data_IF_774862322399
#
_entry.id   IF_774862322399
#
_cell.length_a   1.000
_cell.length_b   1.000
_cell.length_c   1.000
_cell.angle_alpha   90.00
_cell.angle_beta   90.00
_cell.angle_gamma   90.00
#
_symmetry.space_group_name_H-M   'P 1'
#
loop_
_entity.id
_entity.type
_entity.pdbx_description
1 polymer ?
#
# COMPACT_ATOMS: atom_id res chain seq x y z
N UNK A 1 35.23 28.80 -48.98
CA UNK A 1 34.98 28.96 -47.66
C UNK A 1 32.87 29.03 -48.28
N UNK A 2 32.69 27.91 -47.66
CA UNK A 2 30.73 27.26 -48.44
C UNK A 2 30.50 27.80 -47.03
N UNK A 3 29.37 28.87 -47.01
CA UNK A 3 28.51 28.90 -45.75
C UNK A 3 27.78 27.91 -45.26
N UNK A 4 27.59 27.13 -44.20
CA UNK A 4 27.01 26.35 -43.74
C UNK A 4 25.52 27.58 -42.71
N UNK A 5 24.82 27.20 -44.01
CA UNK A 5 23.32 27.92 -43.29
C UNK A 5 22.65 27.02 -41.92
N UNK A 6 22.93 27.69 -41.11
CA UNK A 6 22.19 27.23 -39.79
C UNK A 6 20.85 26.93 -40.04
N UNK A 7 20.63 25.60 -39.57
CA UNK A 7 19.16 25.51 -39.66
C UNK A 7 18.56 25.90 -38.15
N UNK A 8 17.69 27.03 -37.87
CA UNK A 8 17.34 27.29 -36.60
C UNK A 8 15.32 26.53 -36.40
N UNK A 9 15.80 25.46 -36.43
CA UNK A 9 14.55 24.36 -36.53
C UNK A 9 14.78 22.97 -36.31
N UNK A 10 13.75 22.98 -34.92
CA UNK A 10 14.13 21.19 -35.19
C UNK A 10 13.90 20.48 -36.46
N UNK A 11 15.12 19.51 -36.90
CA UNK A 11 15.09 19.21 -37.93
C UNK A 11 13.73 18.20 -38.55
N UNK A 12 13.49 17.86 -39.62
CA UNK A 12 12.09 16.97 -39.98
C UNK A 12 12.20 15.90 -40.95
N UNK A 13 11.09 15.37 -41.60
CA UNK A 13 11.32 14.09 -41.88
C UNK A 13 11.64 14.11 -43.30
N UNK A 14 11.63 15.67 -44.47
CA UNK A 14 12.24 16.12 -45.39
C UNK A 14 13.00 16.21 -46.07
N UNK A 15 13.85 17.18 -44.00
CA UNK A 15 15.62 17.09 -43.72
C UNK A 15 16.42 15.67 -44.16
N UNK A 16 15.64 14.59 -43.15
CA UNK A 16 16.28 12.94 -43.37
C UNK A 16 15.82 12.47 -45.37
N UNK A 17 15.22 12.72 -45.23
CA UNK A 17 14.76 12.26 -46.93
C UNK A 17 15.50 12.72 -47.94
N UNK A 18 15.83 14.44 -47.47
CA UNK A 18 16.67 14.99 -48.24
C UNK A 18 18.35 14.43 -48.05
N UNK A 19 18.91 13.96 -47.19
CA UNK A 19 19.73 13.83 -46.85
C UNK A 19 20.28 12.59 -47.19
N UNK A 20 19.16 11.55 -47.00
CA UNK A 20 19.44 9.89 -47.08
C UNK A 20 19.27 10.12 -49.06
N UNK A 21 18.80 11.12 -49.37
CA UNK A 21 18.49 11.12 -51.22
C UNK A 21 17.32 10.23 -51.67
N UNK A 22 16.76 10.03 -50.93
CA UNK A 22 15.01 9.28 -51.01
C UNK A 22 13.59 10.45 -51.03
N UNK A 23 12.62 9.50 -51.25
CA UNK A 23 11.38 10.76 -50.99
C UNK A 23 11.07 10.58 -49.64
N UNK A 24 10.46 11.66 -49.36
CA UNK A 24 10.10 11.29 -47.65
C UNK A 24 8.65 10.69 -47.42
N UNK A 25 8.32 9.79 -48.42
CA UNK A 25 7.12 8.29 -48.13
C UNK A 25 8.29 7.72 -48.29
N UNK A 26 9.75 7.18 -48.67
CA UNK A 26 10.44 6.24 -48.70
C UNK A 26 11.04 6.41 -47.22
N UNK A 27 11.81 7.45 -46.80
CA UNK A 27 12.12 7.99 -45.27
C UNK A 27 11.29 7.33 -44.45
N UNK A 28 9.96 8.07 -44.73
CA UNK A 28 8.99 7.59 -43.54
C UNK A 28 8.87 6.00 -43.08
N UNK A 29 8.87 4.98 -44.55
CA UNK A 29 8.70 3.78 -44.67
C UNK A 29 9.83 2.91 -44.05
N UNK A 30 11.26 3.60 -44.30
CA UNK A 30 12.69 2.88 -43.32
C UNK A 30 12.25 3.15 -42.28
N UNK A 31 12.04 4.40 -41.74
CA UNK A 31 12.11 4.63 -40.20
C UNK A 31 11.30 3.79 -39.89
N UNK A 32 10.34 3.24 -39.52
CA UNK A 32 9.02 2.84 -39.46
C UNK A 32 9.24 1.32 -39.67
N UNK A 33 10.37 0.86 -40.03
CA UNK A 33 10.95 -0.83 -40.79
C UNK A 33 9.89 -1.61 -41.31
N UNK A 34 9.32 -0.91 -42.35
CA UNK A 34 8.73 -1.23 -43.49
C UNK A 34 9.48 -2.43 -44.44
N UNK A 35 9.04 -3.50 -44.48
CA UNK A 35 9.26 -4.65 -45.16
C UNK A 35 9.82 -4.39 -47.01
N UNK A 36 8.72 -3.44 -47.39
CA UNK A 36 8.92 -2.98 -48.22
C UNK A 36 10.21 -2.08 -48.87
N UNK A 37 10.94 -1.89 -47.88
CA UNK A 37 12.45 -0.80 -48.27
C UNK A 37 13.48 -1.36 -48.69
N UNK A 38 14.52 -1.35 -49.06
CA UNK A 38 15.72 -1.98 -49.30
C UNK A 38 16.89 -1.81 -48.07
N UNK A 39 17.28 -2.73 -47.42
CA UNK A 39 18.37 -2.89 -46.65
C UNK A 39 19.05 -1.51 -46.67
N UNK A 40 19.99 -1.17 -48.17
CA UNK A 40 20.80 -0.27 -48.04
C UNK A 40 20.06 1.27 -48.19
N UNK A 41 18.84 1.77 -48.59
CA UNK A 41 17.62 2.49 -48.49
C UNK A 41 17.38 2.42 -46.91
N UNK A 42 17.42 1.73 -46.08
CA UNK A 42 17.10 1.89 -44.96
C UNK A 42 18.55 2.22 -43.57
N UNK A 43 19.62 1.65 -44.07
CA UNK A 43 20.68 2.17 -43.57
C UNK A 43 21.20 3.49 -43.56
N UNK A 44 21.02 4.19 -45.09
CA UNK A 44 21.30 5.52 -45.57
C UNK A 44 19.61 6.16 -44.81
N UNK A 45 18.98 6.17 -44.50
CA UNK A 45 17.66 7.03 -44.04
C UNK A 45 18.33 7.03 -42.35
N UNK A 46 18.92 5.82 -41.79
CA UNK A 46 18.98 5.73 -40.35
C UNK A 46 20.55 6.68 -39.98
N UNK A 47 20.97 6.28 -40.75
CA UNK A 47 22.57 7.47 -40.93
C UNK A 47 22.20 8.76 -40.97
N UNK A 48 21.52 9.30 -42.14
CA UNK A 48 21.01 10.45 -42.26
C UNK A 48 20.36 11.54 -40.90
N UNK A 49 19.10 10.19 -40.33
CA UNK A 49 18.71 10.47 -39.29
C UNK A 49 19.22 11.08 -37.78
N UNK A 50 20.44 9.79 -38.00
CA UNK A 50 21.31 10.34 -37.23
C UNK A 50 22.03 11.80 -36.93
N UNK A 51 22.76 11.62 -37.99
CA UNK A 51 23.50 13.01 -38.39
C UNK A 51 22.88 14.48 -37.98
N UNK A 52 20.92 14.41 -38.23
CA UNK A 52 20.46 15.56 -37.92
C UNK A 52 20.09 15.71 -37.19
N UNK A 53 20.09 14.92 -35.83
CA UNK A 53 19.53 14.38 -34.91
C UNK A 53 18.35 14.29 -34.89
N UNK A 54 17.22 13.56 -35.93
CA UNK A 54 16.31 13.86 -36.29
C UNK A 54 15.30 12.96 -35.61
N UNK A 55 14.37 13.23 -34.50
CA UNK A 55 13.25 12.25 -33.60
C UNK A 55 11.89 12.30 -34.39
N UNK A 56 11.69 10.91 -34.93
CA UNK A 56 10.58 11.09 -36.19
C UNK A 56 9.47 10.51 -34.81
N UNK A 57 8.27 10.95 -35.10
CA UNK A 57 7.31 10.75 -33.98
C UNK A 57 6.67 9.78 -34.20
N UNK A 58 7.06 8.60 -35.44
CA UNK A 58 6.87 7.28 -34.70
C UNK A 58 8.12 6.44 -34.91
N UNK A 59 9.39 6.65 -34.30
CA UNK A 59 10.27 6.06 -34.11
C UNK A 59 10.85 6.18 -32.62
N UNK A 60 9.56 6.78 -31.67
CA UNK A 60 9.92 6.16 -30.24
C UNK A 60 8.82 4.66 -30.64
N UNK A 61 9.84 4.12 -30.53
CA UNK A 61 9.47 2.40 -30.38
C UNK A 61 8.72 2.70 -28.74
N UNK A 62 7.41 2.60 -28.95
CA UNK A 62 7.06 3.27 -27.31
C UNK A 62 7.16 2.20 -26.52
N UNK A 63 8.04 3.00 -25.47
CA UNK A 63 8.32 1.88 -24.43
C UNK A 63 7.24 1.49 -23.62
N UNK A 64 6.85 0.25 -23.04
CA UNK A 64 5.63 -0.22 -22.65
C UNK A 64 5.53 0.65 -21.22
N UNK A 65 4.00 1.23 -21.22
CA UNK A 65 3.87 1.91 -20.10
C UNK A 65 2.76 1.22 -19.23
N UNK A 66 2.87 1.25 -18.19
CA UNK A 66 1.82 0.87 -17.09
C UNK A 66 1.43 2.11 -16.20
N UNK A 67 0.06 2.30 -16.32
CA UNK A 67 -0.37 3.43 -15.59
C UNK A 67 -0.75 2.59 -13.94
N UNK A 68 -0.02 4.11 -13.26
CA UNK A 68 0.13 3.54 -12.02
C UNK A 68 -0.97 4.62 -10.97
N UNK A 69 -1.87 4.27 -10.17
CA UNK A 69 -2.92 5.41 -9.85
C UNK A 69 -3.03 4.89 -8.54
N UNK A 70 -3.29 5.79 -7.45
CA UNK A 70 -3.00 6.21 -6.00
C UNK A 70 -4.03 7.14 -5.30
N UNK A 71 -4.31 6.78 -4.75
CA UNK A 71 -5.05 7.73 -3.38
C UNK A 71 -4.60 8.92 -3.04
N UNK A 72 -3.54 8.84 -2.55
CA UNK A 72 -2.51 10.23 -2.00
C UNK A 72 -1.18 9.55 -2.36
N UNK A 73 -0.09 10.94 -2.19
CA UNK A 73 0.97 10.76 -2.87
C UNK A 73 1.90 11.19 -1.38
N UNK A 74 1.31 11.85 -0.64
CA UNK A 74 2.04 12.14 1.20
C UNK A 74 1.75 10.44 1.93
N UNK A 75 1.39 9.51 1.82
CA UNK A 75 1.21 8.28 2.55
C UNK A 75 2.82 7.71 2.17
N UNK A 76 3.53 7.51 3.23
CA UNK A 76 5.00 6.76 3.08
C UNK A 76 4.61 5.09 2.57
N UNK A 77 3.46 4.79 3.21
CA UNK A 77 3.16 3.15 2.60
C UNK A 77 3.19 3.39 0.72
N UNK A 78 2.30 4.11 0.05
CA UNK A 78 2.30 4.50 -0.73
C UNK A 78 3.25 4.95 -1.63
N UNK A 79 4.23 5.54 -1.31
CA UNK A 79 5.96 5.66 -1.74
C UNK A 79 6.89 5.02 -2.08
N UNK A 80 6.49 3.71 -0.55
CA UNK A 80 7.38 2.71 -0.72
C UNK A 80 6.60 1.63 -2.00
N UNK A 81 5.56 1.52 -1.81
CA UNK A 81 4.90 0.46 -2.98
C UNK A 81 5.02 1.05 -4.48
N UNK A 82 5.36 2.40 -4.76
CA UNK A 82 5.98 2.88 -6.20
C UNK A 82 7.28 3.17 -6.12
N UNK A 83 8.23 3.14 -5.30
CA UNK A 83 9.37 2.72 -5.26
C UNK A 83 9.70 1.27 -5.58
N UNK A 84 9.15 0.64 -5.15
CA UNK A 84 9.27 -0.96 -5.68
C UNK A 84 8.97 -1.60 -6.81
N UNK A 85 7.24 -0.79 -7.55
CA UNK A 85 6.67 -0.57 -8.93
C UNK A 85 8.25 0.02 -9.82
N UNK A 86 8.30 1.11 -9.26
CA UNK A 86 9.47 1.65 -10.39
C UNK A 86 10.68 0.76 -10.65
N UNK A 87 11.33 -0.16 -9.47
CA UNK A 87 12.40 -0.17 -9.42
C UNK A 87 12.06 -1.58 -10.62
N UNK A 88 11.34 -2.31 -10.45
CA UNK A 88 10.88 -3.54 -11.36
C UNK A 88 10.62 -2.84 -12.90
N UNK A 89 10.24 -1.57 -13.11
CA UNK A 89 9.64 -1.31 -14.16
C UNK A 89 10.99 -1.43 -14.96
N UNK A 90 12.04 -0.53 -14.44
CA UNK A 90 13.02 -0.03 -14.88
C UNK A 90 13.69 -1.37 -15.06
N UNK A 91 14.04 -2.44 -14.35
CA UNK A 91 14.33 -3.38 -14.79
C UNK A 91 13.83 -4.24 -16.08
N UNK A 92 12.36 -4.04 -16.49
CA UNK A 92 11.38 -4.14 -17.61
C UNK A 92 12.01 -3.73 -18.55
N UNK A 93 12.24 -2.52 -18.17
CA UNK A 93 12.48 -1.33 -19.52
C UNK A 93 11.07 -0.70 -20.02
N UNK A 94 10.37 -0.85 -18.85
CA UNK A 94 8.94 -0.50 -18.89
C UNK A 94 8.90 0.96 -17.96
N UNK A 95 8.25 2.07 -18.23
CA UNK A 95 8.11 3.12 -17.53
C UNK A 95 6.71 3.36 -17.00
N UNK A 96 6.60 3.67 -15.69
CA UNK A 96 5.36 4.17 -14.94
C UNK A 96 4.78 5.66 -15.05
N UNK A 97 3.51 5.63 -15.52
CA UNK A 97 3.25 6.99 -15.44
C UNK A 97 1.83 7.10 -14.47
N UNK A 98 2.21 7.89 -13.47
CA UNK A 98 1.77 8.13 -11.96
C UNK A 98 0.60 8.88 -12.05
N UNK A 99 -1.02 8.91 -11.62
CA UNK A 99 -1.79 9.67 -11.27
C UNK A 99 -1.98 9.19 -10.38
N UNK A 100 -2.69 10.73 -9.63
CA UNK A 100 -2.97 10.55 -8.26
C UNK A 100 -4.76 11.29 -8.55
N UNK A 101 -5.39 10.05 -7.59
CA UNK A 101 -7.24 10.52 -7.44
C UNK A 101 -7.61 11.22 -6.22
N UNK A 102 -7.95 12.83 -6.70
CA UNK A 102 -8.32 13.02 -5.86
C UNK A 102 -9.58 12.86 -5.79
N UNK A 103 -9.78 12.02 -4.16
CA UNK A 103 -11.36 11.52 -4.13
C UNK A 103 -11.80 12.90 -2.98
N UNK A 104 -12.48 13.42 -3.81
CA UNK A 104 -13.48 14.66 -3.32
C UNK A 104 -14.57 13.60 -2.53
N UNK A 105 -14.92 14.19 -1.30
CA UNK A 105 -15.57 13.23 -0.03
C UNK A 105 -17.12 12.97 -1.00
N UNK A 106 -17.68 13.68 -1.46
CA UNK A 106 -19.01 13.77 -2.33
C UNK A 106 -19.03 13.50 -3.86
N UNK A 107 -17.96 12.90 -4.26
CA UNK A 107 -18.36 12.64 -6.01
C UNK A 107 -17.82 11.02 -6.03
N UNK A 108 -18.86 10.22 -6.38
CA UNK A 108 -18.92 9.15 -6.85
C UNK A 108 -17.80 8.97 -7.95
N UNK A 109 -17.50 10.11 -8.69
CA UNK A 109 -16.34 10.22 -9.86
C UNK A 109 -15.07 10.32 -9.77
N UNK A 110 -14.86 8.73 -9.56
CA UNK A 110 -13.19 8.64 -9.49
C UNK A 110 -13.03 8.85 -10.56
N UNK A 111 -11.83 9.54 -11.19
CA UNK A 111 -11.29 10.31 -12.68
C UNK A 111 -10.85 9.15 -13.25
N UNK A 112 -10.95 8.21 -13.18
CA UNK A 112 -10.80 6.14 -14.04
C UNK A 112 -12.04 6.41 -14.89
N UNK A 113 -12.22 7.59 -15.29
CA UNK A 113 -13.50 7.25 -15.95
C UNK A 113 -13.36 6.63 -17.67
N UNK A 114 -14.39 5.67 -18.11
CA UNK A 114 -14.36 5.31 -19.27
C UNK A 114 -13.71 6.01 -20.49
N UNK A 115 -13.55 6.96 -20.54
CA UNK A 115 -12.62 7.89 -21.38
C UNK A 115 -11.43 7.73 -21.17
N UNK A 116 -11.00 8.55 -19.66
CA UNK A 116 -9.71 7.81 -19.48
C UNK A 116 -9.20 6.51 -19.93
N UNK A 117 -9.65 5.50 -19.36
CA UNK A 117 -9.38 4.05 -19.52
C UNK A 117 -9.67 3.79 -21.30
N UNK A 118 -10.08 4.04 -21.95
CA UNK A 118 -9.97 4.27 -23.70
C UNK A 118 -8.72 5.04 -24.08
N UNK A 119 -8.26 6.04 -23.43
CA UNK A 119 -7.09 6.75 -23.59
C UNK A 119 -5.79 6.12 -23.19
N UNK A 120 -6.06 5.41 -21.88
CA UNK A 120 -4.42 4.81 -21.71
C UNK A 120 -4.18 3.47 -22.34
N UNK A 121 -5.72 2.58 -22.71
CA UNK A 121 -5.30 1.53 -23.11
C UNK A 121 -4.93 1.47 -25.05
N UNK A 122 -4.51 2.69 -25.37
CA UNK A 122 -4.15 2.45 -26.29
C UNK A 122 -2.42 2.70 -26.57
N UNK A 123 -2.06 2.79 -25.51
CA UNK A 123 -0.40 3.36 -24.95
C UNK A 123 0.09 2.53 -23.60
N UNK A 124 -0.88 2.34 -22.53
CA UNK A 124 0.00 0.84 -21.50
C UNK A 124 -0.59 -0.29 -21.74
N UNK A 125 0.17 -1.01 -21.40
CA UNK A 125 0.57 -2.40 -21.74
C UNK A 125 -0.86 -2.65 -20.28
N UNK A 126 -0.54 -2.10 -19.20
CA UNK A 126 -1.97 -2.63 -17.77
C UNK A 126 -1.61 -1.09 -17.06
N UNK A 127 -3.12 -1.63 -15.86
CA UNK A 127 -3.41 -0.50 -15.14
C UNK A 127 -2.83 -0.85 -13.71
N UNK A 128 -2.02 0.06 -12.78
CA UNK A 128 -2.00 -0.89 -11.16
C UNK A 128 -2.43 0.35 -10.52
N UNK A 129 -3.53 -0.36 -9.80
CA UNK A 129 -4.38 1.00 -8.75
C UNK A 129 -4.03 0.43 -7.25
N UNK A 130 -3.66 1.38 -6.45
CA UNK A 130 -2.97 0.92 -5.16
C UNK A 130 -4.19 2.24 -4.08
N UNK A 131 -4.88 0.96 -2.90
CA UNK A 131 -5.90 1.53 -1.95
C UNK A 131 -7.21 2.62 -2.46
N UNK A 132 -6.72 1.98 -3.57
CA UNK A 132 -8.13 2.26 -4.38
C UNK A 132 -9.02 2.48 -4.13
N UNK A 133 -10.71 2.52 -4.44
CA UNK A 133 -12.23 1.96 -4.91
C UNK A 133 -12.14 1.27 -5.88
N UNK A 134 -12.74 0.36 -6.12
CA UNK A 134 -13.03 -0.25 -7.25
C UNK A 134 -14.14 -0.58 -7.51
N UNK A 135 -14.88 0.32 -8.36
CA UNK A 135 -16.36 0.37 -8.85
C UNK A 135 -16.34 -1.43 -10.11
N UNK A 136 -17.45 -1.38 -10.40
CA UNK A 136 -17.81 -2.47 -11.09
C UNK A 136 -17.49 -1.94 -12.42
N UNK A 137 -17.72 -0.84 -12.83
CA UNK A 137 -17.99 -0.14 -14.22
C UNK A 137 -16.24 0.09 -14.65
N UNK A 138 -15.56 0.51 -13.88
CA UNK A 138 -13.33 0.27 -13.98
C UNK A 138 -13.48 -1.25 -14.25
N UNK A 139 -13.56 -2.20 -13.57
CA UNK A 139 -13.95 -3.59 -13.90
C UNK A 139 -13.75 -3.81 -15.47
N UNK A 140 -14.82 -4.00 -15.56
CA UNK A 140 -16.04 -4.37 -16.47
C UNK A 140 -15.02 -3.35 -17.78
N UNK A 141 -14.80 -2.04 -17.92
CA UNK A 141 -14.07 -1.43 -18.74
C UNK A 141 -13.14 -1.64 -19.27
N UNK A 142 -12.27 -1.92 -18.06
CA UNK A 142 -10.81 -2.56 -18.11
C UNK A 142 -10.55 -4.15 -19.36
N UNK A 143 -11.58 -5.04 -18.72
CA UNK A 143 -12.09 -6.08 -19.28
C UNK A 143 -11.85 -5.93 -20.79
N UNK A 144 -13.57 -5.16 -21.34
CA UNK A 144 -13.88 -4.98 -22.60
C UNK A 144 -12.56 -4.38 -23.30
N UNK A 145 -11.45 -3.96 -22.53
CA UNK A 145 -10.90 -2.86 -23.72
C UNK A 145 -9.30 -4.05 -23.88
N UNK A 146 -9.30 -5.04 -23.08
CA UNK A 146 -8.25 -6.15 -23.36
C UNK A 146 -7.18 -5.78 -21.77
N UNK A 147 -7.18 -4.62 -20.96
CA UNK A 147 -6.22 -3.52 -20.46
C UNK A 147 -6.17 -4.44 -19.27
N UNK A 148 -5.03 -5.36 -18.31
CA UNK A 148 -5.03 -5.68 -17.71
C UNK A 148 -4.97 -4.77 -16.49
N UNK A 149 -5.62 -5.34 -15.11
CA UNK A 149 -6.20 -4.78 -13.96
C UNK A 149 -5.41 -5.39 -12.53
N UNK A 150 -4.38 -4.77 -12.05
CA UNK A 150 -3.97 -5.07 -10.72
C UNK A 150 -4.51 -4.34 -9.51
N UNK A 151 -4.47 -4.59 -8.51
CA UNK A 151 -4.97 -3.58 -7.45
C UNK A 151 -4.36 -4.59 -6.13
N UNK A 152 -3.74 -2.77 -5.51
CA UNK A 152 -2.95 -3.44 -4.69
C UNK A 152 -3.43 -2.70 -3.01
N UNK A 153 -3.64 -3.51 -2.27
CA UNK A 153 -4.09 -3.20 -0.88
C UNK A 153 -5.69 -2.82 -1.65
N UNK A 154 -6.73 -2.99 -2.01
CA UNK A 154 -8.00 -1.95 -2.52
C UNK A 154 -8.73 -2.01 -1.03
N UNK A 155 -9.41 -0.40 -1.47
CA UNK A 155 -10.33 -0.13 -0.31
C UNK A 155 -11.61 -0.89 -0.26
N UNK A 156 -12.35 -1.59 -1.17
CA UNK A 156 -13.44 -2.29 -1.60
C UNK A 156 -12.89 -3.93 -1.60
N UNK A 157 -13.60 -4.70 -1.38
CA UNK A 157 -13.47 -6.37 -1.41
C UNK A 157 -13.79 -6.46 -2.77
N UNK A 158 -12.55 -7.63 -3.28
CA UNK A 158 -12.64 -7.52 -4.28
C UNK A 158 -13.57 -8.78 -4.67
N UNK A 159 -14.19 -8.58 -6.00
CA UNK A 159 -15.18 -9.49 -7.09
C UNK A 159 -14.22 -10.47 -7.66
N UNK A 160 -14.82 -11.73 -8.16
CA UNK A 160 -14.23 -12.18 -8.72
C UNK A 160 -13.48 -12.47 -9.97
N UNK A 161 -12.70 -12.25 -10.28
CA UNK A 161 -11.37 -12.19 -11.62
C UNK A 161 -10.57 -11.16 -11.81
N UNK A 162 -10.51 -10.86 -10.13
CA UNK A 162 -9.68 -9.77 -9.71
C UNK A 162 -8.44 -9.86 -9.53
N UNK A 163 -7.12 -9.46 -9.95
CA UNK A 163 -5.91 -10.18 -9.83
C UNK A 163 -5.68 -8.85 -8.24
N UNK A 164 -5.46 -9.14 -7.32
CA UNK A 164 -5.44 -8.47 -6.13
C UNK A 164 -3.72 -8.58 -5.49
N UNK A 165 -3.11 -7.68 -5.27
CA UNK A 165 -1.83 -7.82 -4.35
C UNK A 165 -2.02 -7.26 -2.99
N UNK A 166 -1.72 -7.87 -1.81
CA UNK A 166 -1.99 -7.63 -0.28
C UNK A 166 -0.96 -7.87 0.29
N UNK A 167 -1.22 -8.13 1.84
CA UNK A 167 -0.02 -8.58 2.44
C UNK A 167 -1.20 -9.13 3.68
N UNK A 168 -0.22 -9.99 4.52
CA UNK A 168 -1.19 -10.86 5.28
C UNK A 168 -1.72 -10.52 6.55
N UNK A 169 -2.48 -9.21 6.28
CA UNK A 169 -2.95 -8.35 7.62
C UNK A 169 -3.38 -9.00 9.02
N UNK A 170 -4.63 -10.13 8.35
CA UNK A 170 -4.86 -10.96 9.85
C UNK A 170 -4.09 -11.86 10.26
N UNK A 171 -2.99 -12.74 9.52
CA UNK A 171 -2.01 -12.94 10.42
C UNK A 171 -1.37 -11.94 11.31
N UNK A 172 -0.91 -11.20 10.50
CA UNK A 172 -0.14 -10.51 11.32
C UNK A 172 -0.73 -9.63 12.68
N UNK A 173 -2.17 -8.99 12.03
CA UNK A 173 -2.56 -8.55 13.32
C UNK A 173 -2.97 -9.15 14.71
N UNK A 174 -3.27 -10.82 14.52
CA UNK A 174 -3.65 -11.73 15.37
C UNK A 174 -2.51 -12.01 16.19
N UNK A 175 -1.10 -12.09 15.32
CA UNK A 175 -0.17 -12.37 16.12
C UNK A 175 0.87 -11.04 16.75
N UNK A 176 0.40 -9.82 16.78
CA UNK A 176 0.72 -8.62 17.20
C UNK A 176 -0.14 -8.58 18.08
N UNK A 177 -1.22 -9.15 18.05
CA UNK A 177 -2.23 -8.85 19.90
C UNK A 177 -2.31 -10.04 20.22
N UNK A 178 -1.52 -11.08 19.94
CA UNK A 178 -1.28 -12.46 21.21
C UNK A 178 0.28 -11.91 21.61
N UNK A 179 1.07 -11.08 20.96
CA UNK A 179 2.28 -10.55 21.78
C UNK A 179 1.87 -9.54 23.07
N UNK A 180 0.81 -8.71 22.76
CA UNK A 180 0.62 -8.16 23.80
C UNK A 180 -0.41 -8.76 24.94
N UNK A 181 -1.37 -9.54 24.71
CA UNK A 181 -1.60 -10.77 25.53
C UNK A 181 -0.69 -11.67 26.16
N UNK A 182 0.49 -12.37 25.65
CA UNK A 182 1.64 -12.81 26.40
C UNK A 182 2.22 -11.80 27.26
N UNK A 183 2.21 -10.57 27.28
CA UNK A 183 2.91 -9.71 28.26
C UNK A 183 2.02 -9.09 29.10
N UNK A 184 1.12 -10.00 29.41
CA UNK A 184 0.18 -10.31 30.21
C UNK A 184 -1.33 -8.70 30.06
N UNK A 185 -1.58 -8.19 29.15
CA UNK A 185 -2.60 -7.20 28.52
C UNK A 185 -3.60 -8.08 28.62
N UNK A 186 -4.56 -7.76 28.95
CA UNK A 186 -6.21 -8.32 28.76
C UNK A 186 -7.07 -7.34 28.01
N UNK A 187 -6.68 -5.80 28.46
CA UNK A 187 -7.84 -4.57 28.00
C UNK A 187 -6.81 -4.24 26.58
N UNK A 188 -7.41 -4.63 25.73
CA UNK A 188 -6.31 -4.30 23.99
C UNK A 188 -7.34 -3.32 23.36
N UNK A 189 -6.88 -1.87 23.56
CA UNK A 189 -7.38 -1.55 22.31
C UNK A 189 -7.12 -1.74 20.70
N UNK A 190 -8.17 -1.72 19.55
CA UNK A 190 -7.92 -1.52 17.88
C UNK A 190 -8.38 -0.32 17.95
N UNK A 191 -6.91 0.63 17.02
CA UNK A 191 -7.32 1.58 16.44
C UNK A 191 -7.28 1.77 14.76
N UNK A 192 -8.32 1.87 14.23
CA UNK A 192 -8.27 1.32 12.87
C UNK A 192 -7.87 2.31 11.70
N UNK A 193 -7.53 2.13 10.61
CA UNK A 193 -8.18 3.11 9.03
C UNK A 193 -9.67 3.28 9.03
N UNK A 194 -9.95 3.48 8.24
CA UNK A 194 -11.44 3.94 7.47
C UNK A 194 -11.79 2.21 7.68
N UNK A 195 -13.26 2.63 8.28
CA UNK A 195 -13.83 0.73 8.50
C UNK A 195 -14.39 0.02 7.25
N UNK A 196 -14.50 1.12 5.99
CA UNK A 196 -14.48 0.31 4.36
C UNK A 196 -13.75 -0.23 3.90
N UNK A 197 -12.19 0.22 4.54
CA UNK A 197 -10.80 -0.13 3.72
C UNK A 197 -10.86 -1.89 4.27
N UNK A 198 -10.40 -2.84 3.00
CA UNK A 198 -10.19 -3.85 3.77
C UNK A 198 -9.34 -4.83 3.60
N UNK A 199 -8.05 -4.05 3.64
CA UNK A 199 -6.70 -4.20 4.91
C UNK A 199 -7.12 -3.92 6.31
N UNK A 200 -7.81 -2.59 6.88
CA UNK A 200 -8.12 -2.01 7.88
C UNK A 200 -9.21 -3.70 8.36
N UNK A 201 -10.19 -3.71 7.79
CA UNK A 201 -10.87 -4.85 8.56
C UNK A 201 -9.97 -6.00 8.49
N UNK A 202 -9.49 -6.34 7.76
CA UNK A 202 -8.66 -7.75 7.89
C UNK A 202 -7.65 -7.94 9.29
N UNK A 203 -7.41 -6.57 9.60
CA UNK A 203 -6.36 -6.01 10.76
C UNK A 203 -6.97 -6.39 11.95
N UNK A 204 -8.53 -5.95 11.70
CA UNK A 204 -9.58 -5.75 13.06
C UNK A 204 -9.91 -7.24 13.22
N UNK A 205 -10.18 -8.02 12.40
CA UNK A 205 -10.69 -9.66 12.35
C UNK A 205 -9.63 -10.61 12.77
N UNK A 206 -7.97 -10.41 12.87
CA UNK A 206 -6.89 -10.85 13.32
C UNK A 206 -6.98 -10.28 14.87
N UNK A 207 -6.74 -9.12 15.00
CA UNK A 207 -7.37 -8.79 16.17
C UNK A 207 -8.39 -9.71 17.04
N UNK A 208 -9.43 -9.44 16.73
CA UNK A 208 -10.34 -10.40 17.54
C UNK A 208 -10.57 -12.03 17.25
N UNK A 209 -9.75 -12.16 16.43
CA UNK A 209 -9.05 -13.92 16.35
C UNK A 209 -8.58 -14.50 17.75
N UNK A 210 -7.14 -13.25 18.02
CA UNK A 210 -6.65 -13.26 19.04
C UNK A 210 -7.41 -13.42 20.26
N UNK A 211 -7.99 -12.39 20.63
CA UNK A 211 -8.44 -12.47 21.73
C UNK A 211 -9.35 -13.30 21.64
N UNK A 212 -10.36 -13.99 20.90
CA UNK A 212 -10.89 -14.92 20.70
C UNK A 212 -10.09 -16.18 21.36
N UNK A 213 -9.08 -16.26 20.55
CA UNK A 213 -8.48 -17.51 21.32
C UNK A 213 -7.70 -17.68 22.02
N UNK A 214 -7.47 -16.29 22.87
CA UNK A 214 -7.02 -16.27 24.34
C UNK A 214 -7.37 -16.40 25.46
N UNK A 215 -9.42 -16.46 25.14
CA UNK A 215 -10.31 -15.87 26.28
C UNK A 215 -10.16 -14.48 26.81
N UNK A 216 -9.68 -13.75 25.89
CA UNK A 216 -10.02 -12.43 26.45
C UNK A 216 -11.43 -11.26 25.62
N UNK A 217 -11.56 -10.83 26.89
CA UNK A 217 -13.20 -10.46 26.68
C UNK A 217 -12.58 -8.88 25.51
N UNK A 218 -13.90 -9.06 24.08
CA UNK A 218 -13.85 -8.16 23.34
C UNK A 218 -14.58 -6.67 24.16
N UNK A 219 -14.18 -5.52 24.06
CA UNK A 219 -14.78 -4.75 24.49
C UNK A 219 -15.25 -3.86 23.31
N UNK A 220 -15.92 -3.60 23.08
CA UNK A 220 -16.77 -2.57 21.78
C UNK A 220 -16.10 -1.53 22.08
N UNK A 221 -16.47 -0.33 23.34
CA UNK A 221 -15.68 0.70 23.92
C UNK A 221 -13.90 0.80 23.65
N UNK A 222 -13.29 -0.49 23.48
CA UNK A 222 -12.07 -0.12 22.93
C UNK A 222 -11.48 -0.31 21.49
N UNK A 223 -12.41 0.01 21.02
CA UNK A 223 -12.56 0.04 19.06
C UNK A 223 -12.49 1.62 18.55
N UNK A 224 -11.80 1.54 17.98
CA UNK A 224 -11.87 2.82 17.30
C UNK A 224 -11.43 3.06 15.51
N UNK A 225 -12.43 3.53 14.84
CA UNK A 225 -11.83 4.43 13.27
C UNK A 225 -11.31 4.93 13.20
N UNK A 226 -10.28 5.51 12.29
CA UNK A 226 -10.00 6.62 11.58
C UNK A 226 -9.68 6.78 9.93
N UNK A 227 -8.73 7.66 9.51
CA UNK A 227 -8.44 7.75 8.37
C UNK A 227 -6.74 7.36 7.79
N UNK A 228 -6.09 6.44 8.79
CA UNK A 228 -5.01 5.71 8.42
C UNK A 228 -3.72 7.56 8.81
N UNK A 229 -4.35 8.10 9.58
CA UNK A 229 -3.32 9.61 9.69
C UNK A 229 -3.35 9.61 11.31
N UNK A 230 -2.32 10.52 11.44
CA UNK A 230 -1.67 11.04 12.58
C UNK A 230 -2.48 11.96 13.69
N UNK A 231 -3.73 13.00 12.67
CA UNK A 231 -4.60 13.58 14.19
C UNK A 231 -5.64 12.37 14.09
N UNK A 232 -6.06 11.35 13.47
CA UNK A 232 -6.88 10.48 13.93
C UNK A 232 -6.72 9.54 14.79
N UNK A 233 -5.19 9.01 14.83
CA UNK A 233 -4.37 7.98 15.92
C UNK A 233 -4.78 9.02 17.47
N UNK A 234 -4.16 10.23 17.00
CA UNK A 234 -4.54 11.60 18.71
C UNK A 234 -5.89 11.39 18.81
N UNK A 235 -6.97 11.62 18.25
CA UNK A 235 -8.42 11.63 18.48
C UNK A 235 -8.80 10.39 19.26
N UNK A 236 -8.30 9.24 18.62
CA UNK A 236 -8.29 7.96 18.95
C UNK A 236 -7.66 7.25 20.35
N UNK A 237 -6.97 7.93 20.80
CA UNK A 237 -5.61 7.73 21.71
C UNK A 237 -6.72 9.11 22.58
N UNK A 238 -6.53 9.93 22.36
CA UNK A 238 -7.17 11.17 23.57
C UNK A 238 -8.43 10.54 23.90
N UNK A 239 -9.49 9.85 23.37
CA UNK A 239 -10.73 9.08 23.35
C UNK A 239 -10.38 7.79 24.31
N UNK A 240 -9.85 7.29 24.20
CA UNK A 240 -9.50 5.82 24.93
C UNK A 240 -9.04 6.41 26.11
N UNK A 241 -8.22 6.74 26.35
CA UNK A 241 -7.00 7.03 27.44
C UNK A 241 -7.44 8.26 28.21
N UNK A 242 -9.15 8.76 27.92
CA UNK A 242 -9.74 9.42 28.88
C UNK A 242 -11.19 8.50 29.43
N UNK A 243 -10.76 7.15 29.44
CA UNK A 243 -11.91 5.98 29.91
C UNK A 243 -10.75 6.17 31.52
N UNK A 244 -12.14 6.09 32.38
CA UNK A 244 -12.05 5.34 33.86
C UNK A 244 -10.85 4.39 33.52
N UNK A 245 -9.74 4.26 34.99
CA UNK A 245 -8.81 3.79 35.07
C UNK A 245 -8.97 2.28 34.98
N UNK A 246 -10.35 1.62 35.24
CA UNK A 246 -10.47 0.32 35.62
C UNK A 246 -10.94 -0.31 34.00
N UNK A 247 -11.18 0.71 33.20
CA UNK A 247 -11.64 0.89 31.79
C UNK A 247 -10.93 0.38 30.49
N UNK A 248 -9.86 1.48 31.20
CA UNK A 248 -8.91 1.95 30.19
C UNK A 248 -8.07 0.91 29.71
N UNK A 249 -7.68 1.02 28.41
CA UNK A 249 -6.89 0.11 27.65
C UNK A 249 -5.18 0.12 28.42
N UNK A 250 -4.78 -1.13 28.10
CA UNK A 250 -3.12 -0.86 28.41
C UNK A 250 -2.09 -1.32 27.34
N UNK A 251 -2.79 -2.18 26.23
CA UNK A 251 -2.12 -2.67 25.34
C UNK A 251 -3.01 -1.74 23.86
N UNK A 252 -2.12 -1.27 22.95
CA UNK A 252 -3.02 -1.07 21.41
C UNK A 252 -2.62 -1.35 20.40
N UNK A 253 -3.56 -1.80 19.46
CA UNK A 253 -2.87 -2.24 18.43
C UNK A 253 -3.61 -1.01 17.16
N UNK A 254 -2.57 -0.68 16.30
CA UNK A 254 -2.66 0.53 15.85
C UNK A 254 -2.67 0.01 13.83
N UNK A 255 -3.55 0.18 13.54
CA UNK A 255 -3.52 -0.11 11.86
C UNK A 255 -2.49 0.57 10.96
N UNK A 256 -1.48 1.90 11.63
CA UNK A 256 -0.46 2.33 10.53
C UNK A 256 0.65 2.74 11.95
N UNK A 257 1.55 2.91 11.30
CA UNK A 257 2.64 3.91 12.01
C UNK A 257 2.20 5.04 12.27
N UNK A 258 1.46 5.86 11.45
CA UNK A 258 0.57 7.44 12.05
C UNK A 258 -0.23 7.08 12.86
N UNK A 259 -1.32 6.13 12.71
CA UNK A 259 -2.21 6.37 13.96
C UNK A 259 -1.31 5.88 15.38
N UNK A 260 -0.54 5.06 14.98
CA UNK A 260 0.58 4.38 16.79
C UNK A 260 1.58 5.83 16.95
N UNK A 261 1.74 6.69 15.97
CA UNK A 261 2.56 7.77 16.89
C UNK A 261 1.43 8.60 17.37
N UNK A 262 0.31 8.54 16.44
CA UNK A 262 -0.71 9.61 17.42
C UNK A 262 -1.00 9.60 18.56
N UNK A 263 -1.23 8.03 18.50
CA UNK A 263 -1.61 7.27 20.19
C UNK A 263 -0.74 7.50 21.24
N UNK A 264 0.52 7.32 20.99
CA UNK A 264 1.64 7.92 21.71
C UNK A 264 1.70 9.22 21.90
N UNK A 265 1.59 10.11 21.34
CA UNK A 265 1.85 11.75 21.12
C UNK A 265 0.61 11.84 22.31
N UNK A 266 -1.09 11.57 22.52
CA UNK A 266 -1.80 11.65 23.29
C UNK A 266 -1.71 11.08 24.48
N UNK A 267 -0.89 9.82 24.67
CA UNK A 267 -0.29 9.16 26.05
C UNK A 267 1.12 10.08 26.35
N UNK A 268 1.47 10.67 25.97
CA UNK A 268 3.03 11.44 26.35
C UNK A 268 1.96 12.97 26.71
N UNK A 269 1.19 13.50 25.95
CA UNK A 269 0.48 14.23 26.53
C UNK A 269 -0.10 14.64 28.21
N UNK A 270 -0.41 13.21 28.27
CA UNK A 270 -1.01 12.74 29.96
C UNK A 270 -0.13 12.57 30.56
N UNK A 271 1.07 12.76 30.14
CA UNK A 271 2.19 12.24 31.52
C UNK A 271 2.41 10.70 31.54
N UNK A 272 1.89 9.91 30.84
CA UNK A 272 2.39 8.26 30.27
C UNK A 272 3.17 7.92 29.76
N UNK A 273 3.82 7.11 30.46
CA UNK A 273 5.25 6.49 29.96
C UNK A 273 5.10 5.16 29.04
N UNK A 274 5.62 5.12 27.89
CA UNK A 274 5.53 3.76 26.87
C UNK A 274 7.34 3.29 26.68
N UNK A 275 7.03 2.00 27.20
CA UNK A 275 6.03 0.95 27.42
C UNK A 275 5.30 1.15 29.12
N UNK A 276 5.70 1.69 29.82
CA UNK A 276 5.68 0.82 31.16
C UNK A 276 4.02 1.33 31.75
N UNK A 277 3.44 2.78 30.84
CA UNK A 277 2.23 2.54 31.65
C UNK A 277 1.47 2.21 30.37
N UNK A 278 1.35 2.23 29.19
CA UNK A 278 0.83 1.50 27.99
C UNK A 278 1.96 0.83 27.08
N UNK A 279 1.54 0.07 26.55
CA UNK A 279 2.39 -0.64 24.82
C UNK A 279 1.56 -0.26 23.75
N UNK A 280 2.42 0.01 22.80
CA UNK A 280 1.54 0.41 21.29
C UNK A 280 2.33 -0.34 20.20
N UNK A 281 1.82 -0.95 19.92
CA UNK A 281 2.03 -1.22 18.31
C UNK A 281 1.60 -0.75 17.25
N UNK A 282 2.17 -0.53 16.17
CA UNK A 282 2.15 0.19 14.60
C UNK A 282 2.19 -1.31 13.61
N UNK A 283 1.47 -0.83 12.33
CA UNK A 283 1.74 -1.32 11.35
C UNK A 283 2.31 -0.74 10.10
N UNK A 284 3.04 -0.84 8.94
CA UNK A 284 3.71 -0.55 8.45
C UNK A 284 5.60 -0.72 8.14
N UNK A 285 5.95 -0.37 9.45
CA UNK A 285 7.11 -0.26 9.29
C UNK A 285 8.02 0.69 8.42
N UNK A 286 7.29 1.70 8.83
CA UNK A 286 8.18 3.19 7.65
C UNK A 286 9.08 3.51 8.49
N UNK A 287 9.90 4.45 8.09
CA UNK A 287 10.91 5.38 8.58
C UNK A 287 10.32 5.66 10.07
N UNK A 288 9.15 6.23 10.56
CA UNK A 288 8.28 6.51 11.55
C UNK A 288 8.71 5.56 12.80
N UNK A 289 8.59 4.39 12.21
CA UNK A 289 8.21 3.23 13.53
C UNK A 289 9.79 2.96 13.65
N UNK A 290 11.35 3.43 13.37
CA UNK A 290 12.42 3.15 13.69
C UNK A 290 13.07 4.40 13.98
N UNK A 291 12.50 5.78 13.85
CA UNK A 291 13.26 7.36 14.27
C UNK A 291 11.85 7.31 16.21
N UNK A 292 10.60 7.15 15.96
CA UNK A 292 10.01 7.73 16.96
C UNK A 292 10.86 7.59 18.07
N UNK A 293 10.57 7.74 19.36
CA UNK A 293 10.95 7.61 20.56
C UNK A 293 10.03 7.13 21.54
N UNK A 294 9.92 6.40 22.20
CA UNK A 294 10.46 5.02 21.75
C UNK A 294 10.30 4.52 20.97
N UNK A 295 11.52 3.71 20.17
CA UNK A 295 11.44 3.09 18.60
C UNK A 295 10.03 1.91 18.64
N UNK A 296 9.47 2.31 17.87
CA UNK A 296 7.99 1.43 17.45
C UNK A 296 7.87 0.05 17.17
N UNK A 297 7.69 -0.67 18.39
CA UNK A 297 7.16 -2.17 18.07
C UNK A 297 6.47 -2.42 17.00
N UNK A 298 5.88 -2.85 15.81
CA UNK A 298 5.62 -3.04 14.25
C UNK A 298 5.35 -4.19 13.71
N UNK A 299 4.46 -4.58 12.70
CA UNK A 299 4.19 -5.47 11.86
C UNK A 299 4.38 -4.26 10.54
N UNK A 300 5.59 -4.52 10.09
CA UNK A 300 6.41 -4.89 9.19
C UNK A 300 5.83 -5.55 7.81
N UNK A 301 5.23 -4.82 6.94
CA UNK A 301 4.42 -5.13 5.42
C UNK A 301 5.86 -4.79 4.41
N UNK A 302 5.85 -5.59 3.07
CA UNK A 302 6.72 -5.71 2.27
C UNK A 302 6.28 -5.00 0.94
N UNK A 303 6.04 -3.82 1.41
CA UNK A 303 5.58 -2.93 0.68
C UNK A 303 6.29 -2.80 -1.05
N UNK A 304 7.45 -2.70 -0.57
CA UNK A 304 8.29 -2.17 -1.63
C UNK A 304 8.11 -3.73 -2.90
N UNK A 305 7.57 -4.84 -2.18
CA UNK A 305 7.68 -6.03 -3.05
C UNK A 305 6.22 -6.45 -3.55
N UNK A 306 5.57 -5.41 -2.90
CA UNK A 306 3.72 -5.41 -3.33
C UNK A 306 3.70 -4.72 -4.42
N UNK A 307 4.60 -3.54 -4.67
CA UNK A 307 5.03 -2.26 -5.84
C UNK A 307 5.76 -3.55 -7.52
N UNK A 308 6.84 -4.35 -6.49
CA UNK A 308 7.79 -4.87 -7.62
C UNK A 308 6.51 -6.11 -8.35
N UNK A 309 5.94 -6.92 -7.30
CA UNK A 309 4.73 -7.75 -7.67
C UNK A 309 3.72 -7.48 -8.13
N UNK A 310 3.17 -6.57 -8.41
CA UNK A 310 1.87 -5.99 -9.14
C UNK A 310 2.49 -5.62 -11.12
N UNK A 311 3.73 -5.13 -11.09
CA UNK A 311 4.16 -4.63 -12.13
C UNK A 311 4.40 -6.29 -12.54
N UNK A 312 5.14 -7.12 -12.34
CA UNK A 312 5.30 -8.59 -12.54
C UNK A 312 3.97 -9.26 -13.25
N UNK A 313 2.85 -8.85 -11.67
CA UNK A 313 1.44 -9.19 -12.30
C UNK A 313 0.92 -9.26 -13.86
N UNK A 314 1.44 -7.61 -13.98
CA UNK A 314 0.90 -6.39 -15.10
C UNK A 314 1.38 -7.44 -16.45
N UNK A 315 2.51 -8.07 -16.57
CA UNK A 315 3.06 -8.55 -17.31
C UNK A 315 2.94 -9.93 -17.54
N UNK A 316 2.65 -11.02 -16.60
CA UNK A 316 1.92 -12.21 -16.84
C UNK A 316 0.28 -12.28 -17.51
N UNK A 317 -0.41 -11.20 -16.92
CA UNK A 317 -1.13 -11.08 -16.99
C UNK A 317 -2.14 -10.52 -18.97
N UNK A 318 -0.94 -9.68 -19.61
CA UNK A 318 -0.66 -9.65 -20.58
C UNK A 318 -0.17 -10.37 -21.53
N UNK A 319 0.42 -11.66 -20.86
CA UNK A 319 0.59 -12.72 -21.60
C UNK A 319 -0.23 -14.12 -21.95
N UNK A 320 -0.86 -14.23 -20.35
CA UNK A 320 -2.22 -14.98 -19.85
C UNK A 320 -3.10 -14.44 -19.23
N UNK A 321 -3.97 -13.85 -19.42
CA UNK A 321 -5.00 -13.16 -18.77
C UNK A 321 -5.25 -14.04 -17.81
N UNK A 322 -5.72 -15.16 -17.44
CA UNK A 322 -6.44 -16.17 -16.62
C UNK A 322 -4.90 -17.19 -15.86
N UNK A 323 -3.77 -16.24 -15.94
CA UNK A 323 -2.60 -17.17 -15.33
C UNK A 323 -2.47 -16.75 -13.99
N UNK A 324 -3.44 -15.73 -13.01
CA UNK A 324 -2.71 -15.08 -11.56
C UNK A 324 -4.01 -15.04 -11.37
N UNK A 325 -4.27 -15.62 -9.71
CA UNK A 325 -4.85 -15.42 -8.92
C UNK A 325 -5.13 -13.90 -7.54
N UNK A 326 -5.44 -13.88 -6.57
CA UNK A 326 -5.50 -12.90 -5.96
C UNK A 326 -4.01 -14.02 -4.59
N UNK A 327 -3.01 -12.59 -4.12
CA UNK A 327 -2.39 -12.98 -3.84
C UNK A 327 -1.67 -12.05 -2.22
N UNK A 328 -1.28 -12.93 -1.23
CA UNK A 328 -0.60 -12.31 0.00
C UNK A 328 0.64 -12.47 0.10
N UNK A 329 1.27 -11.52 0.63
CA UNK A 329 2.59 -11.83 0.76
C UNK A 329 2.74 -11.74 2.40
N UNK A 330 3.90 -12.50 3.12
CA UNK A 330 4.12 -12.50 3.94
C UNK A 330 4.17 -11.23 4.60
N UNK A 331 4.38 -11.03 6.04
CA UNK A 331 4.21 -9.55 6.95
C UNK A 331 5.37 -10.34 8.18
N UNK A 332 5.91 -9.36 8.41
CA UNK A 332 6.70 -9.67 10.03
C UNK A 332 6.47 -9.43 11.11
N UNK A 333 6.32 -9.48 12.43
CA UNK A 333 6.07 -8.78 13.53
C UNK A 333 7.77 -8.20 14.28
N UNK A 334 7.79 -7.19 14.22
CA UNK A 334 9.39 -6.40 14.85
C UNK A 334 8.90 -5.73 16.23
N UNK A 335 9.52 -6.72 16.87
CA UNK A 335 9.63 -6.04 18.23
C UNK A 335 10.69 -5.35 19.15
N UNK A 336 10.15 -4.22 19.46
CA UNK A 336 11.53 -2.98 19.50
C UNK A 336 10.93 -2.19 21.22
N UNK A 337 10.68 -1.21 21.44
CA UNK A 337 10.78 -0.22 22.65
C UNK A 337 9.45 0.07 23.17
N UNK A 338 7.96 0.23 22.08
CA UNK A 338 7.04 0.18 22.63
C UNK A 338 6.14 -0.47 23.28
N UNK A 339 6.00 -1.61 23.33
CA UNK A 339 5.77 -3.21 23.97
C UNK A 339 6.54 -3.48 25.35
N UNK A 340 5.90 -3.61 26.28
CA UNK A 340 6.54 -4.08 27.66
C UNK A 340 5.10 -4.86 28.72
N UNK A 341 5.74 -5.33 29.47
CA UNK A 341 4.39 -5.89 30.58
C UNK A 341 3.64 -5.20 31.00
N UNK A 342 2.14 -5.83 31.28
CA UNK A 342 1.26 -4.95 31.90
C UNK A 342 1.54 -4.21 32.88
N UNK A 343 1.03 -3.30 33.06
CA UNK A 343 1.71 -2.17 34.21
C UNK A 343 1.04 -3.16 35.72
N UNK A 344 1.82 -2.93 36.94
CA UNK A 344 1.58 -4.09 37.99
C UNK A 344 0.18 -3.17 38.85
N UNK A 345 -0.29 -1.91 38.49
CA UNK A 345 -1.19 -1.38 39.38
C UNK A 345 -2.77 -1.97 38.43
N UNK A 346 -2.28 -3.02 37.55
CA UNK A 346 -3.29 -3.50 36.73
C UNK A 346 -3.61 -4.82 37.11
N UNK A 347 -2.97 -5.61 37.82
CA UNK A 347 -3.02 -6.59 38.07
C UNK A 347 -3.75 -7.22 39.08
N UNK A 348 -5.04 -7.88 39.10
CA UNK A 348 -5.67 -8.18 40.70
C UNK A 348 -4.50 -8.93 41.78
N UNK A 349 -5.07 -7.95 42.22
CA UNK A 349 -4.22 -8.36 43.95
C UNK A 349 -4.26 -10.11 44.30
N UNK A 350 -3.52 -10.90 44.14
CA UNK A 350 -3.45 -11.98 44.56
C UNK A 350 -3.43 -12.69 45.81
N UNK A 351 -3.61 -11.43 47.00
CA UNK A 351 -3.47 -11.73 48.28
C UNK A 351 -4.73 -11.72 49.07
N UNK A 352 -5.94 -12.23 48.32
CA UNK A 352 -6.91 -12.50 48.97
C UNK A 352 -7.82 -13.69 48.57
N UNK A 353 -7.05 -14.93 49.34
CA UNK A 353 -7.36 -16.04 50.19
C UNK A 353 -6.73 -16.91 51.13
N UNK A 354 -5.79 -16.65 51.75
CA UNK A 354 -5.35 -17.54 52.31
C UNK A 354 -5.21 -17.80 54.47
N UNK A 355 -6.65 -16.92 54.66
CA UNK A 355 -6.83 -16.89 56.10
C UNK A 355 -8.00 -16.89 56.17
N UNK A 356 -9.48 -18.20 56.06
CA UNK A 356 -10.59 -18.21 56.69
C UNK A 356 -10.92 -19.39 56.92
N UNK A 357 -10.00 -20.83 57.54
CA UNK A 357 -10.47 -22.27 57.96
C UNK A 357 -10.64 -21.91 59.48
N UNK A 358 -11.90 -21.18 60.18
CA UNK A 358 -11.84 -21.33 61.60
C UNK A 358 -12.27 -22.83 61.55
N UNK A 359 -11.89 -23.60 62.69
CA UNK A 359 -12.09 -24.75 62.97
C UNK A 359 -13.72 -24.55 63.92
N UNK A 360 -14.67 -25.84 63.41
CA UNK A 360 -16.21 -25.69 63.78
C UNK A 360 -15.67 -26.46 65.58
N UNK A 361 -16.44 -25.66 66.40
CA UNK A 361 -16.58 -26.09 67.72
C UNK A 361 -17.12 -27.64 67.70
N UNK A 362 -16.73 -28.59 68.76
CA UNK A 362 -17.19 -30.02 69.00
C UNK A 362 -18.89 -29.57 69.06
N UNK A 363 -19.60 -30.98 68.77
CA UNK A 363 -20.84 -31.27 69.42
C UNK A 363 -20.53 -31.88 70.28
N UNK A 364 -20.94 -31.78 71.55
CA UNK A 364 -21.71 -32.88 72.76
C UNK A 364 -21.79 -34.63 72.59
N UNK A 365 -21.11 -35.70 72.78
CA UNK A 365 -21.37 -36.84 72.69
C UNK A 365 -22.30 -36.70 73.77
N UNK A 366 -23.91 -37.56 73.85
CA UNK A 366 -25.14 -37.93 74.68
C UNK A 366 -25.46 -39.15 74.16
#
# INVERSE_FOLDING_TARGET
MTRTQGLSGRPTLSDVARLAGVSTAAASKALNHRKDVSRSTHERVIAAATDLGYVGRSNISAVPQIAFVVDTFSSLYTAQVLAGACIEAAAQGIYLNTTHLEVDGDSEDVPLTPTWLRSIAKTHIGLIVVTTPLSGALRSTCSRLGLPLVAVDPTTAPRDGLVTIGATNWNASMEATELLISLGHRRIAFVGGPETSVPSFERYQGYLSALKAHDVPHASNLVRWSDFCFPGGVSAGDSLLSLRPEERPTGFICASDWIALGVMDAARRRGMEIPRDISVIGFDDTEIASTSTPRMTVVRQPMRELGSTAVRAILTLQSKPDAMSPMRLATELIVRETTGPVPARVLPDSSVDSTRMTPSPDLPVG
#
